data_IF_114841747735
#
_entry.id   IF_114841747735
#
_cell.length_a   1.000
_cell.length_b   1.000
_cell.length_c   1.000
_cell.angle_alpha   90.00
_cell.angle_beta   90.00
_cell.angle_gamma   90.00
#
_symmetry.space_group_name_H-M   'P 1'
#
loop_
_entity.id
_entity.type
_entity.pdbx_description
1 polymer ?
#
# COMPACT_ATOMS: atom_id res chain seq x y z
N UNK A 1 0.02 -20.06 14.03
CA UNK A 1 -0.83 -20.74 14.45
C UNK A 1 -2.27 -19.22 13.71
N UNK A 2 -3.48 -19.66 14.12
CA UNK A 2 -4.42 -18.83 13.17
C UNK A 2 -4.61 -17.70 13.82
N UNK A 3 -4.34 -16.14 13.26
CA UNK A 3 -4.45 -15.26 13.67
C UNK A 3 -5.95 -14.46 12.56
N UNK A 4 -6.73 -13.77 13.62
CA UNK A 4 -8.04 -13.37 12.81
C UNK A 4 -8.24 -11.78 12.69
N UNK A 5 -8.71 -11.10 12.12
CA UNK A 5 -8.33 -9.75 11.47
C UNK A 5 -10.36 -9.28 11.91
N UNK A 6 -10.10 -8.79 13.05
CA UNK A 6 -11.88 -7.82 12.37
C UNK A 6 -11.86 -6.70 11.53
N UNK A 7 -12.79 -6.75 10.89
CA UNK A 7 -12.52 -6.47 9.49
C UNK A 7 -13.24 -4.83 9.69
N UNK A 8 -13.22 -4.45 10.68
CA UNK A 8 -14.21 -2.88 11.14
C UNK A 8 -12.93 -2.36 11.69
N UNK A 9 -12.30 -2.95 12.27
CA UNK A 9 -10.87 -1.52 13.44
C UNK A 9 -9.36 -2.40 12.93
N UNK A 10 -9.41 -3.50 12.09
CA UNK A 10 -7.81 -4.12 12.34
C UNK A 10 -7.49 -4.71 13.09
N UNK A 11 -8.50 -5.38 14.44
CA UNK A 11 -7.46 -5.79 15.32
C UNK A 11 -7.14 -7.15 15.18
N UNK A 12 -6.20 -7.61 15.77
CA UNK A 12 -5.55 -8.96 14.74
C UNK A 12 -5.79 -9.91 16.50
N UNK A 13 -6.65 -11.02 16.53
CA UNK A 13 -6.56 -11.96 17.37
C UNK A 13 -5.37 -13.11 17.01
N UNK A 14 -4.98 -12.87 17.82
CA UNK A 14 -3.54 -14.20 17.57
C UNK A 14 -3.99 -14.99 18.90
N UNK A 15 -4.06 -16.25 18.57
CA UNK A 15 -4.42 -17.60 19.57
C UNK A 15 -3.53 -18.18 20.04
N UNK A 16 -2.24 -18.34 19.86
CA UNK A 16 -1.28 -17.85 20.47
C UNK A 16 -1.04 -17.16 21.79
N UNK A 17 -1.54 -15.77 22.05
CA UNK A 17 -1.09 -15.00 22.81
C UNK A 17 -2.34 -14.87 23.62
N UNK A 18 -3.53 -15.43 23.31
CA UNK A 18 -4.76 -15.23 24.39
C UNK A 18 -4.74 -16.92 24.91
N UNK A 19 -4.39 -17.57 24.26
CA UNK A 19 -4.72 -19.13 24.93
C UNK A 19 -5.73 -19.76 24.99
N UNK A 20 -6.88 -19.16 24.19
CA UNK A 20 -7.91 -19.65 23.85
C UNK A 20 -8.37 -19.16 22.40
N UNK A 21 -8.96 -20.68 21.98
CA UNK A 21 -9.22 -20.90 20.54
C UNK A 21 -10.17 -19.48 19.72
N UNK A 22 -10.10 -18.82 18.68
CA UNK A 22 -11.34 -18.25 18.42
C UNK A 22 -12.72 -18.80 18.47
N UNK A 23 -12.71 -19.85 18.00
CA UNK A 23 -13.96 -21.38 17.93
C UNK A 23 -14.14 -21.26 18.89
N UNK A 24 -13.83 -21.31 20.43
CA UNK A 24 -14.54 -21.72 21.66
C UNK A 24 -14.73 -20.26 22.75
N UNK A 25 -14.16 -19.10 21.83
CA UNK A 25 -15.20 -18.02 22.62
C UNK A 25 -16.59 -17.91 21.99
N UNK A 26 -17.11 -17.19 23.93
CA UNK A 26 -18.52 -17.24 23.74
C UNK A 26 -19.03 -16.43 22.22
N UNK A 27 -20.10 -16.69 22.39
CA UNK A 27 -21.13 -16.03 20.93
C UNK A 27 -21.33 -14.38 21.07
N UNK A 28 -21.52 -13.94 22.71
CA UNK A 28 -21.56 -12.66 22.87
C UNK A 28 -20.18 -11.56 23.29
N UNK A 29 -18.84 -12.51 22.52
CA UNK A 29 -17.72 -11.96 22.73
C UNK A 29 -18.01 -10.73 21.35
N UNK A 30 -17.20 -9.58 21.82
CA UNK A 30 -16.69 -8.28 21.34
C UNK A 30 -15.71 -8.03 21.18
N UNK A 31 -15.37 -7.26 19.71
CA UNK A 31 -13.49 -6.81 19.85
C UNK A 31 -13.78 -5.66 20.79
N UNK A 32 -12.58 -5.75 21.17
CA UNK A 32 -12.45 -4.55 22.72
C UNK A 32 -11.59 -3.58 21.87
N UNK A 33 -12.02 -3.03 20.98
CA UNK A 33 -11.31 -1.98 20.09
C UNK A 33 -12.96 -1.66 19.82
N UNK A 34 -13.77 -1.91 18.83
CA UNK A 34 -14.59 -1.29 18.25
C UNK A 34 -16.21 -2.05 18.47
N UNK A 35 -16.13 -2.54 19.75
CA UNK A 35 -17.35 -3.83 19.61
C UNK A 35 -18.17 -4.11 18.67
N UNK A 36 -17.68 -4.67 17.61
CA UNK A 36 -18.03 -5.75 16.96
C UNK A 36 -18.32 -7.15 17.61
N UNK A 37 -19.37 -7.79 16.62
CA UNK A 37 -19.44 -9.07 16.54
C UNK A 37 -18.08 -10.24 16.22
N UNK A 38 -18.13 -11.02 16.89
CA UNK A 38 -17.33 -12.27 16.81
C UNK A 38 -17.54 -12.71 14.87
N UNK A 39 -18.66 -12.75 14.58
CA UNK A 39 -18.95 -13.05 13.41
C UNK A 39 -18.09 -12.02 11.87
N UNK A 40 -17.78 -11.06 12.58
CA UNK A 40 -16.89 -10.09 11.41
C UNK A 40 -15.50 -9.93 11.28
N UNK A 41 -14.71 -11.15 12.24
CA UNK A 41 -13.55 -11.54 12.23
C UNK A 41 -13.28 -12.05 11.10
N UNK A 42 -12.42 -11.88 10.28
CA UNK A 42 -12.13 -12.84 8.91
C UNK A 42 -10.45 -13.16 9.42
N UNK A 43 -10.15 -14.95 9.13
CA UNK A 43 -9.04 -15.64 9.63
C UNK A 43 -7.48 -14.55 8.23
N UNK A 44 -6.54 -14.31 9.06
CA UNK A 44 -5.95 -13.74 8.32
C UNK A 44 -5.31 -15.59 7.79
N UNK A 45 -4.71 -15.55 6.58
CA UNK A 45 -4.13 -16.12 6.31
C UNK A 45 -2.98 -15.24 5.99
N UNK A 46 -1.68 -15.38 6.62
CA UNK A 46 -0.54 -15.00 6.58
C UNK A 46 0.25 -15.51 5.01
N UNK A 47 -0.78 -14.70 3.96
CA UNK A 47 0.47 -14.14 2.70
C UNK A 47 0.98 -13.30 2.77
N UNK A 48 2.38 -13.15 3.10
CA UNK A 48 3.58 -12.47 3.53
C UNK A 48 3.00 -10.83 3.08
N UNK A 49 3.33 -9.82 4.05
CA UNK A 49 4.07 -8.61 3.79
C UNK A 49 3.27 -8.35 2.15
N UNK A 50 2.51 -7.39 2.09
CA UNK A 50 2.56 -6.59 0.82
C UNK A 50 3.34 -5.57 0.86
N UNK A 51 4.26 -6.06 0.36
CA UNK A 51 5.23 -5.38 0.18
C UNK A 51 4.89 -4.45 -1.51
N UNK A 52 4.36 -3.35 -1.24
CA UNK A 52 3.48 -2.52 -2.41
C UNK A 52 3.96 -3.12 -3.86
N UNK A 53 3.04 -3.42 -4.50
CA UNK A 53 3.08 -4.40 -5.55
C UNK A 53 4.16 -3.86 -6.69
N UNK A 54 5.47 -4.44 -6.70
CA UNK A 54 6.45 -3.62 -7.31
C UNK A 54 6.39 -4.30 -8.76
N UNK A 55 5.74 -2.99 -9.24
CA UNK A 55 5.07 -3.28 -10.84
C UNK A 55 6.36 -3.48 -11.79
N UNK A 56 6.60 -5.03 -12.45
CA UNK A 56 7.60 -4.98 -13.17
C UNK A 56 7.42 -5.01 -14.52
N UNK A 57 8.06 -4.15 -15.48
CA UNK A 57 7.81 -4.35 -16.73
C UNK A 57 7.61 -5.38 -17.64
N UNK A 58 7.90 -6.57 -16.73
CA UNK A 58 7.44 -7.98 -17.51
C UNK A 58 6.05 -8.22 -17.75
N UNK A 59 5.38 -7.62 -16.80
CA UNK A 59 3.59 -7.70 -16.68
C UNK A 59 3.02 -7.07 -17.48
N UNK A 60 3.51 -6.05 -18.73
CA UNK A 60 2.82 -5.35 -19.72
C UNK A 60 3.50 -5.45 -21.25
N UNK A 61 3.98 -6.84 -21.33
CA UNK A 61 4.45 -7.11 -22.13
C UNK A 61 3.56 -7.79 -22.92
N UNK A 62 3.34 -6.70 -24.02
CA UNK A 62 2.01 -6.53 -25.26
C UNK A 62 2.15 -7.53 -26.52
N UNK A 63 1.63 -8.34 -27.04
CA UNK A 63 1.68 -9.35 -27.99
C UNK A 63 2.17 -8.55 -29.29
N UNK A 64 3.24 -7.95 -29.93
CA UNK A 64 3.67 -7.11 -30.61
C UNK A 64 2.47 -7.56 -32.03
N UNK A 65 2.30 -8.66 -32.02
CA UNK A 65 1.21 -9.00 -33.67
C UNK A 65 -0.29 -7.61 -32.89
N UNK A 66 -0.17 -7.71 -31.68
CA UNK A 66 -1.86 -6.76 -31.86
C UNK A 66 -1.19 -5.14 -31.79
N UNK A 67 0.20 -5.23 -31.54
CA UNK A 67 0.48 -3.28 -31.78
C UNK A 67 0.87 -3.15 -33.16
N UNK A 68 -0.58 -1.66 -33.28
CA UNK A 68 -0.43 -1.39 -34.30
C UNK A 68 0.44 -0.10 -34.50
N UNK A 69 2.01 0.02 -35.15
CA UNK A 69 2.45 1.35 -35.32
C UNK A 69 1.66 2.63 -35.88
N UNK A 70 1.72 3.58 -35.84
CA UNK A 70 1.34 4.74 -36.49
C UNK A 70 2.64 5.71 -37.01
N UNK A 71 4.06 5.16 -36.49
CA UNK A 71 4.75 5.87 -36.13
C UNK A 71 5.09 7.82 -35.85
N UNK A 72 3.66 7.90 -34.96
CA UNK A 72 3.21 8.84 -34.56
C UNK A 72 2.82 8.96 -33.16
N UNK A 73 1.64 9.76 -32.55
CA UNK A 73 1.95 10.38 -30.91
C UNK A 73 1.47 9.10 -30.57
N UNK A 74 0.96 7.90 -30.79
CA UNK A 74 0.71 7.12 -30.24
C UNK A 74 1.90 6.10 -30.02
N UNK A 75 2.60 5.93 -30.82
CA UNK A 75 3.87 5.17 -30.63
C UNK A 75 4.83 5.79 -29.53
N UNK A 76 4.71 6.99 -29.88
CA UNK A 76 5.63 7.68 -28.10
C UNK A 76 5.33 7.87 -27.15
N UNK A 77 3.66 7.40 -26.99
CA UNK A 77 2.62 7.03 -25.71
C UNK A 77 3.17 5.85 -24.92
N UNK A 78 2.90 5.16 -25.79
CA UNK A 78 3.44 3.42 -25.99
C UNK A 78 4.74 3.63 -25.40
N UNK A 79 5.51 4.29 -25.63
CA UNK A 79 6.99 4.53 -25.05
C UNK A 79 6.85 4.84 -23.79
N UNK A 80 6.74 5.83 -23.45
CA UNK A 80 6.28 6.31 -22.21
C UNK A 80 5.65 5.53 -20.92
N UNK A 81 4.47 5.67 -21.53
CA UNK A 81 3.65 4.09 -21.00
C UNK A 81 4.92 3.14 -20.32
N UNK A 82 5.51 2.20 -21.49
CA UNK A 82 6.18 1.23 -21.01
C UNK A 82 7.63 1.79 -20.20
N UNK A 83 8.28 2.68 -20.23
CA UNK A 83 9.27 2.97 -19.48
C UNK A 83 9.41 3.65 -18.61
N UNK A 84 8.31 4.44 -18.68
CA UNK A 84 8.13 5.60 -17.48
C UNK A 84 8.51 7.17 -17.23
N UNK A 85 9.18 6.86 -18.66
CA UNK A 85 10.39 8.21 -19.43
C UNK A 85 9.71 9.19 -20.28
N UNK A 86 9.27 10.50 -20.12
CA UNK A 86 9.48 11.19 -21.23
C UNK A 86 10.15 11.11 -22.52
N UNK A 87 9.31 11.56 -23.75
CA UNK A 87 10.96 11.43 -25.01
C UNK A 87 11.69 12.72 -24.94
N UNK A 88 10.85 13.99 -24.35
CA UNK A 88 10.93 15.30 -24.05
C UNK A 88 11.88 15.25 -22.88
N UNK A 89 12.72 16.21 -22.16
CA UNK A 89 13.21 16.54 -21.21
C UNK A 89 13.68 17.93 -20.87
N UNK A 90 12.95 18.54 -21.72
CA UNK A 90 13.14 20.29 -22.10
C UNK A 90 13.14 21.05 -20.65
N UNK A 91 12.67 20.42 -19.58
CA UNK A 91 12.35 20.95 -18.11
C UNK A 91 12.99 19.86 -17.09
N UNK A 92 13.47 18.81 -17.80
CA UNK A 92 13.97 17.97 -16.38
C UNK A 92 15.54 18.15 -16.27
N UNK A 93 16.25 17.98 -15.12
CA UNK A 93 17.20 18.11 -14.46
C UNK A 93 18.30 17.24 -14.44
N UNK A 94 19.11 17.18 -15.00
CA UNK A 94 20.67 16.46 -14.87
C UNK A 94 20.86 16.03 -13.42
N UNK A 95 20.80 16.73 -12.38
CA UNK A 95 20.79 16.24 -11.21
C UNK A 95 19.80 15.29 -10.42
N UNK A 96 20.17 14.29 -9.64
CA UNK A 96 19.79 13.47 -8.71
C UNK A 96 18.55 14.36 -8.26
N UNK A 97 17.52 13.84 -8.65
CA UNK A 97 16.20 14.57 -7.39
C UNK A 97 15.64 13.45 -7.00
N UNK A 98 15.49 13.55 -5.17
CA UNK A 98 15.25 12.86 -4.51
C UNK A 98 13.64 12.02 -4.93
N UNK A 99 13.31 10.96 -4.77
CA UNK A 99 12.52 10.01 -5.18
C UNK A 99 11.30 10.03 -3.66
N UNK A 100 10.08 10.26 -4.27
CA UNK A 100 9.10 10.20 -3.16
C UNK A 100 9.65 9.14 -2.01
N UNK A 101 9.95 8.23 -2.63
CA UNK A 101 10.30 6.98 -1.43
C UNK A 101 11.76 7.28 -0.30
N UNK A 102 12.05 8.46 -0.96
CA UNK A 102 13.41 9.09 -0.25
C UNK A 102 13.23 10.16 0.69
N UNK A 103 12.07 10.51 0.61
CA UNK A 103 11.46 11.72 1.50
C UNK A 103 10.40 11.02 2.55
N UNK A 104 11.79 10.83 3.76
CA UNK A 104 10.66 10.79 5.20
C UNK A 104 10.37 12.14 5.64
N UNK A 105 8.76 11.77 5.64
CA UNK A 105 7.50 12.69 6.27
C UNK A 105 7.75 12.34 7.46
N UNK A 106 8.48 13.14 8.26
CA UNK A 106 7.81 12.59 10.19
C UNK A 106 6.80 13.40 10.19
N UNK A 107 6.20 12.31 10.76
CA UNK A 107 4.62 12.65 11.34
C UNK A 107 4.68 13.47 12.74
N UNK A 108 4.04 13.75 13.18
CA UNK A 108 3.33 15.05 14.09
C UNK A 108 3.84 16.37 14.02
N UNK A 109 4.90 17.01 12.93
CA UNK A 109 5.75 18.30 12.87
C UNK A 109 4.26 19.52 13.06
N UNK A 110 3.08 18.83 13.44
CA UNK A 110 2.06 20.07 13.83
C UNK A 110 1.39 19.53 14.91
N UNK A 111 1.63 18.46 15.90
CA UNK A 111 0.95 18.05 16.68
C UNK A 111 1.46 19.00 18.11
N UNK A 112 2.82 19.86 18.41
CA UNK A 112 2.94 20.92 19.22
C UNK A 112 2.68 22.04 18.71
N UNK A 113 1.86 23.05 19.39
CA UNK A 113 1.91 24.32 18.64
C UNK A 113 3.23 24.88 18.89
N UNK A 114 3.40 25.97 18.14
CA UNK A 114 4.79 26.85 18.01
C UNK A 114 5.14 27.13 19.06
N UNK A 115 6.60 27.09 19.23
CA UNK A 115 6.80 27.56 20.76
C UNK A 115 6.95 28.96 20.60
N UNK A 116 6.35 29.71 21.50
CA UNK A 116 5.64 30.96 21.67
C UNK A 116 7.62 31.64 21.59
N UNK A 117 7.92 32.48 20.39
CA UNK A 117 8.92 33.28 20.51
C UNK A 117 8.86 34.80 21.03
N UNK A 118 7.51 35.04 21.71
CA UNK A 118 7.65 35.74 22.58
C UNK A 118 7.74 37.78 21.79
N UNK A 119 6.69 37.38 20.99
CA UNK A 119 7.00 38.35 19.99
C UNK A 119 5.56 39.32 20.25
#
# INVERSE_FOLDING_TARGET
MASYICAVCGEIYDEEKEDVKFSDLPDDWRCPKCGAMKNVFMPELKTGKDKGRQFSPKDLEIDPALVLHDNGVMDEIHKIALTGKSIGEAMDTLMPVPNFDDILILGAQLSRFPKDDGA
#
